data_IF_546374932727
#
_entry.id   IF_546374932727
#
_cell.length_a   1.000
_cell.length_b   1.000
_cell.length_c   1.000
_cell.angle_alpha   90.00
_cell.angle_beta   90.00
_cell.angle_gamma   90.00
#
_symmetry.space_group_name_H-M   'P 1'
#
loop_
_entity.id
_entity.type
_entity.pdbx_description
1 polymer ?
#
# COMPACT_ATOMS: atom_id res chain seq x y z
N UNK A 1 31.39 -9.73 -34.97
CA UNK A 1 30.28 -9.21 -34.44
C UNK A 1 30.95 -8.72 -33.24
N UNK A 2 30.67 -7.41 -32.59
CA UNK A 2 30.84 -7.01 -31.60
C UNK A 2 30.84 -5.87 -31.66
N UNK A 3 30.95 -5.24 -32.75
CA UNK A 3 31.36 -3.22 -32.48
C UNK A 3 29.76 -2.55 -33.26
N UNK A 4 28.80 -3.23 -33.15
CA UNK A 4 27.43 -3.19 -34.26
C UNK A 4 25.99 -2.95 -33.14
N UNK A 5 26.54 -2.69 -31.64
CA UNK A 5 25.74 -2.84 -30.68
C UNK A 5 25.45 -1.75 -29.37
N UNK A 6 27.01 -0.47 -29.91
CA UNK A 6 27.08 0.40 -28.79
C UNK A 6 26.53 1.68 -29.58
N UNK A 7 25.66 1.58 -30.64
CA UNK A 7 25.50 3.00 -31.60
C UNK A 7 24.15 3.15 -31.63
N UNK A 8 22.98 2.48 -31.60
CA UNK A 8 21.31 2.10 -31.17
C UNK A 8 21.29 2.71 -29.84
N UNK A 9 21.77 3.61 -29.11
CA UNK A 9 21.58 4.03 -27.41
C UNK A 9 21.79 4.84 -27.32
N UNK A 10 21.85 5.83 -28.27
CA UNK A 10 22.39 7.32 -28.04
C UNK A 10 21.84 8.55 -29.03
N UNK A 11 20.98 8.02 -29.49
CA UNK A 11 19.52 9.48 -29.88
C UNK A 11 18.22 9.67 -29.19
N UNK A 12 17.93 10.27 -27.99
CA UNK A 12 17.09 11.23 -27.54
C UNK A 12 16.94 11.62 -26.46
N UNK A 13 17.98 12.74 -26.27
CA UNK A 13 18.17 13.43 -25.24
C UNK A 13 17.41 14.61 -25.79
N UNK A 14 16.65 15.79 -24.94
CA UNK A 14 16.47 16.71 -24.86
C UNK A 14 14.91 17.21 -25.78
N UNK A 15 13.81 17.34 -25.51
CA UNK A 15 13.08 18.87 -25.20
C UNK A 15 11.96 18.13 -24.17
N UNK A 16 11.59 18.60 -23.01
CA UNK A 16 10.35 20.00 -23.73
C UNK A 16 10.53 20.03 -21.92
N UNK A 17 10.50 21.55 -21.54
CA UNK A 17 9.90 22.83 -20.65
C UNK A 17 9.29 22.62 -19.54
N UNK A 18 9.66 23.49 -18.75
CA UNK A 18 9.52 23.58 -17.43
C UNK A 18 7.67 23.50 -17.23
N UNK A 19 7.18 22.95 -16.36
CA UNK A 19 5.83 23.59 -15.27
C UNK A 19 6.34 23.55 -13.97
N UNK A 20 6.23 24.57 -13.61
CA UNK A 20 5.89 24.41 -11.77
C UNK A 20 4.30 23.82 -11.72
N UNK A 21 4.41 22.85 -12.02
CA UNK A 21 3.73 22.34 -10.97
C UNK A 21 3.96 22.22 -9.88
N UNK A 22 3.30 23.16 -9.37
CA UNK A 22 3.05 22.84 -7.67
C UNK A 22 1.87 21.90 -7.63
N UNK A 23 2.73 20.45 -7.85
CA UNK A 23 1.78 19.71 -7.57
C UNK A 23 1.74 19.77 -5.82
N UNK A 24 0.95 19.99 -5.30
CA UNK A 24 0.38 20.15 -3.49
C UNK A 24 0.78 18.74 -3.73
N UNK A 25 2.14 17.90 -3.14
CA UNK A 25 1.80 17.07 -2.27
C UNK A 25 1.05 16.91 -1.22
N UNK A 26 -0.18 15.91 -1.66
CA UNK A 26 -1.27 15.13 -1.27
C UNK A 26 -0.49 14.15 -0.58
N UNK A 27 -0.59 14.35 0.84
CA UNK A 27 0.36 13.61 1.60
C UNK A 27 0.43 12.41 0.57
N UNK A 28 1.50 11.34 0.68
CA UNK A 28 1.41 10.10 0.00
C UNK A 28 0.67 9.23 0.76
N UNK A 29 -0.59 9.41 0.59
CA UNK A 29 -1.63 7.86 1.39
C UNK A 29 -1.63 6.64 0.51
N UNK A 30 -0.98 5.87 1.37
CA UNK A 30 -0.88 4.28 0.86
C UNK A 30 -2.32 3.54 1.44
N UNK A 31 -2.65 2.37 0.93
CA UNK A 31 -3.70 1.47 1.54
C UNK A 31 -3.08 0.61 2.28
N UNK A 32 -2.90 0.34 3.29
CA UNK A 32 -2.17 -0.44 4.41
C UNK A 32 -3.34 -1.67 4.94
N UNK A 33 -2.88 -2.87 4.82
CA UNK A 33 -4.04 -4.04 5.52
C UNK A 33 -2.90 -4.33 6.59
N UNK A 34 -4.00 -5.07 7.19
CA UNK A 34 -3.83 -6.16 8.11
C UNK A 34 -4.68 -7.13 8.10
N UNK A 35 -3.81 -9.04 8.42
CA UNK A 35 -5.25 -9.86 8.11
C UNK A 35 -4.89 -10.44 9.73
N UNK A 36 -6.29 -11.17 9.84
CA UNK A 36 -6.26 -11.81 11.33
C UNK A 36 -7.19 -12.89 11.28
N UNK A 37 -6.66 -14.26 11.62
CA UNK A 37 -7.16 -15.59 11.72
C UNK A 37 -7.75 -15.97 12.88
N UNK A 38 -8.99 -16.20 13.58
CA UNK A 38 -9.36 -16.83 14.70
C UNK A 38 -10.55 -17.64 14.79
N UNK A 39 -11.12 -18.26 15.95
CA UNK A 39 -11.97 -18.76 15.89
C UNK A 39 -13.20 -17.92 15.90
N UNK A 40 -13.51 -17.49 15.15
CA UNK A 40 -14.87 -16.98 15.05
C UNK A 40 -14.31 -14.99 14.83
N UNK A 41 -15.44 -14.32 14.35
CA UNK A 41 -15.11 -12.95 13.22
C UNK A 41 -14.36 -12.30 14.33
N UNK A 42 -14.66 -11.81 15.53
CA UNK A 42 -14.62 -10.86 16.89
C UNK A 42 -12.90 -11.64 16.87
N UNK A 43 -12.99 -12.37 17.60
CA UNK A 43 -11.28 -13.01 17.17
C UNK A 43 -10.48 -12.45 15.93
N UNK A 44 -10.50 -12.70 15.03
CA UNK A 44 -10.68 -12.46 13.77
C UNK A 44 -10.24 -10.78 13.14
N UNK A 45 -10.77 -10.78 13.43
CA UNK A 45 -11.13 -8.59 13.43
C UNK A 45 -10.22 -7.98 14.48
N UNK A 46 -10.12 -8.61 15.63
CA UNK A 46 -9.38 -8.27 16.41
C UNK A 46 -7.58 -8.63 16.01
N UNK A 47 -7.35 -9.14 15.81
CA UNK A 47 -6.30 -9.55 15.40
C UNK A 47 -5.71 -8.77 13.99
N UNK A 48 -6.84 -8.71 13.04
CA UNK A 48 -6.56 -7.69 11.65
C UNK A 48 -6.49 -6.51 12.35
N UNK A 49 -6.93 -6.11 13.24
CA UNK A 49 -7.00 -4.56 13.78
C UNK A 49 -5.42 -4.36 14.41
N UNK A 50 -5.11 -5.01 14.57
CA UNK A 50 -3.32 -5.28 15.84
C UNK A 50 -2.17 -5.56 14.32
N UNK A 51 -2.93 -5.78 13.62
CA UNK A 51 -1.59 -6.35 12.34
C UNK A 51 -1.74 -4.88 11.68
N UNK A 52 -3.33 -4.17 11.11
CA UNK A 52 -3.23 -3.25 10.49
C UNK A 52 -2.18 -1.89 11.00
N UNK A 53 -2.87 -1.91 12.45
CA UNK A 53 -2.04 -0.96 13.52
C UNK A 53 -0.61 -1.17 13.13
N UNK A 54 0.15 -2.42 13.25
CA UNK A 54 1.25 -2.56 12.85
C UNK A 54 2.27 -1.97 11.89
N UNK A 55 1.40 -2.61 10.82
CA UNK A 55 1.33 -1.97 9.21
C UNK A 55 1.18 -0.28 8.82
N UNK A 56 0.61 0.17 9.70
CA UNK A 56 0.64 1.92 9.91
C UNK A 56 1.71 2.31 10.24
N UNK A 57 2.16 2.03 11.70
CA UNK A 57 3.54 1.92 12.65
C UNK A 57 4.60 1.87 11.47
N UNK A 58 4.76 1.10 10.67
CA UNK A 58 5.74 0.62 10.22
C UNK A 58 5.82 1.12 8.79
N UNK A 59 4.94 1.70 8.54
CA UNK A 59 4.71 2.77 7.41
C UNK A 59 5.10 3.93 7.53
N UNK A 60 4.94 4.25 8.84
CA UNK A 60 5.56 5.56 9.36
C UNK A 60 4.43 6.66 8.90
N UNK A 61 3.38 6.63 9.05
CA UNK A 61 2.40 7.22 8.80
C UNK A 61 1.21 7.45 9.69
N UNK A 62 0.15 8.08 9.74
CA UNK A 62 -1.27 8.17 10.82
C UNK A 62 -2.30 7.72 9.92
N UNK A 63 -3.11 6.69 10.74
CA UNK A 63 -4.36 6.51 10.20
C UNK A 63 -5.05 7.07 9.60
N UNK A 64 -5.53 7.44 8.42
CA UNK A 64 -6.92 7.87 8.01
C UNK A 64 -7.74 7.33 7.36
N UNK A 65 -8.88 8.07 7.66
CA UNK A 65 -10.61 7.29 7.08
C UNK A 65 -11.27 6.09 8.10
N UNK A 66 -11.77 5.55 7.44
CA UNK A 66 -12.38 4.63 7.94
C UNK A 66 -11.94 3.05 7.63
N UNK A 67 -11.51 2.33 8.37
CA UNK A 67 -11.28 0.97 8.45
C UNK A 67 -12.16 -0.14 7.75
N UNK A 68 -11.90 -0.72 6.64
CA UNK A 68 -12.72 -1.78 6.03
C UNK A 68 -12.10 -3.12 6.38
N UNK A 69 -12.72 -4.01 6.54
CA UNK A 69 -13.21 -5.23 6.81
C UNK A 69 -13.57 -6.15 5.69
N UNK A 70 -12.84 -7.32 5.83
CA UNK A 70 -13.20 -8.16 4.68
C UNK A 70 -12.86 -10.04 5.27
N UNK A 71 -14.27 -10.29 6.10
CA UNK A 71 -14.33 -11.25 6.32
C UNK A 71 -14.33 -12.61 5.47
N UNK A 72 -13.72 -13.62 5.33
CA UNK A 72 -13.51 -15.01 5.06
C UNK A 72 -14.09 -16.16 6.23
N UNK A 73 -15.14 -17.22 6.62
CA UNK A 73 -15.35 -17.96 7.25
C UNK A 73 -14.81 -19.55 6.17
N UNK A 74 -14.01 -20.14 6.93
CA UNK A 74 -13.59 -21.37 6.68
C UNK A 74 -13.88 -22.61 7.74
N UNK A 75 -14.85 -23.15 7.61
CA UNK A 75 -15.50 -23.96 8.46
C UNK A 75 -15.14 -23.67 9.71
N UNK A 76 -14.22 -23.96 10.71
CA UNK A 76 -14.30 -23.50 12.16
C UNK A 76 -13.59 -22.29 12.95
N UNK A 77 -12.78 -21.94 10.90
CA UNK A 77 -11.80 -20.74 11.45
C UNK A 77 -12.43 -19.33 10.75
N UNK A 78 -12.14 -18.46 10.95
CA UNK A 78 -12.50 -16.83 10.24
C UNK A 78 -11.18 -15.90 9.95
N UNK A 79 -10.90 -15.92 8.46
CA UNK A 79 -9.59 -14.91 8.40
C UNK A 79 -10.48 -13.37 8.17
N UNK A 80 -10.07 -12.19 8.83
CA UNK A 80 -10.22 -11.25 8.52
C UNK A 80 -8.82 -9.79 8.07
N UNK A 81 -9.43 -9.46 7.18
CA UNK A 81 -8.54 -8.70 6.64
C UNK A 81 -9.01 -7.08 6.72
N UNK A 82 -8.42 -6.35 7.74
CA UNK A 82 -8.64 -5.31 7.88
C UNK A 82 -7.52 -3.88 7.29
N UNK A 83 -8.22 -3.15 6.35
CA UNK A 83 -7.63 -2.10 5.40
C UNK A 83 -8.21 -0.45 5.55
N UNK A 84 -7.07 0.01 5.91
CA UNK A 84 -7.41 1.45 5.99
C UNK A 84 -5.81 2.30 5.09
N UNK A 85 -6.72 3.46 4.98
CA UNK A 85 -5.13 4.68 4.11
C UNK A 85 -4.15 4.81 5.48
N UNK A 86 -2.86 5.46 5.08
CA UNK A 86 -1.98 5.44 5.74
C UNK A 86 -1.35 7.04 5.06
N UNK A 87 -1.22 8.06 5.76
CA UNK A 87 -1.27 9.47 4.80
C UNK A 87 -0.17 10.00 6.18
N UNK A 88 0.86 10.13 5.50
CA UNK A 88 2.80 10.88 5.90
C UNK A 88 2.32 12.34 5.56
#
# INVERSE_FOLDING_TARGET
MALLRVLAVAAFAAAIVGAGLTTRAEAACVKVGGEGTGLGEQLAKTMADAALANAIKSYGGKASGKTSYKCAMAFVLTTCTATQKACK
#
